data_IF_240335248661
#
_entry.id   IF_240335248661
#
_cell.length_a   1.000
_cell.length_b   1.000
_cell.length_c   1.000
_cell.angle_alpha   90.00
_cell.angle_beta   90.00
_cell.angle_gamma   90.00
#
_symmetry.space_group_name_H-M   'P 1'
#
loop_
_entity.id
_entity.type
_entity.pdbx_description
1 polymer ?
#
# COMPACT_ATOMS: atom_id res chain seq x y z
N UNK A 1 -16.44 1.78 8.37
CA UNK A 1 -15.08 0.83 7.83
C UNK A 1 -13.96 2.04 8.14
N UNK A 2 -12.85 2.14 8.93
CA UNK A 2 -11.86 3.04 9.30
C UNK A 2 -10.35 1.84 8.56
N UNK A 3 -9.65 3.28 7.79
CA UNK A 3 -8.33 2.78 7.32
C UNK A 3 -7.39 3.55 7.96
N UNK A 4 -5.85 2.67 8.22
CA UNK A 4 -4.79 2.90 8.82
C UNK A 4 -3.63 2.04 7.62
N UNK A 5 -2.36 2.93 7.19
CA UNK A 5 -1.43 3.37 6.75
C UNK A 5 -0.33 2.44 7.62
N UNK A 6 0.23 1.36 7.57
CA UNK A 6 1.46 0.85 7.86
C UNK A 6 2.57 0.69 6.92
N UNK A 7 3.84 0.91 7.15
CA UNK A 7 5.02 0.56 6.22
C UNK A 7 5.53 -1.30 5.84
N UNK A 8 4.53 -2.28 5.82
CA UNK A 8 4.67 -3.74 5.94
C UNK A 8 5.97 -4.01 4.86
N UNK A 9 6.42 -3.71 3.90
CA UNK A 9 7.65 -3.62 3.32
C UNK A 9 8.93 -3.22 4.66
N UNK A 10 8.58 -3.02 5.34
CA UNK A 10 9.89 -2.79 6.14
C UNK A 10 10.45 -3.68 6.87
N UNK A 11 11.42 -4.29 7.36
CA UNK A 11 11.78 -5.50 8.14
C UNK A 11 11.59 -4.96 9.20
N UNK A 12 11.25 -3.75 10.17
CA UNK A 12 10.97 -3.42 11.39
C UNK A 12 9.35 -4.06 11.56
N UNK A 13 8.55 -4.54 10.56
CA UNK A 13 7.47 -4.85 10.72
C UNK A 13 7.38 -6.05 11.32
N UNK A 14 7.98 -6.76 11.36
CA UNK A 14 8.16 -8.19 11.66
C UNK A 14 8.54 -8.56 13.07
N UNK A 15 9.14 -7.97 13.18
CA UNK A 15 9.80 -8.41 14.94
C UNK A 15 9.72 -6.86 15.39
N UNK A 16 9.88 -5.51 15.24
CA UNK A 16 10.68 -4.33 15.50
C UNK A 16 9.29 -3.61 16.17
N UNK A 17 9.54 -2.04 16.55
CA UNK A 17 8.89 -0.61 16.78
C UNK A 17 7.85 -0.78 16.20
N UNK A 18 7.78 -1.27 14.54
CA UNK A 18 6.51 -0.63 13.86
C UNK A 18 5.70 -1.95 14.51
N UNK A 19 5.71 -3.52 14.45
CA UNK A 19 4.67 -4.10 14.80
C UNK A 19 4.17 -3.93 16.43
N UNK A 20 5.04 -3.33 16.75
CA UNK A 20 4.67 -3.04 18.69
C UNK A 20 3.35 -1.73 18.39
N UNK A 21 3.76 -1.20 17.68
CA UNK A 21 3.27 -0.04 17.40
C UNK A 21 1.40 -0.06 16.56
N UNK A 22 1.73 -0.77 15.70
CA UNK A 22 0.55 -1.12 15.24
C UNK A 22 -0.39 -1.98 16.12
N UNK A 23 0.46 -3.18 17.13
CA UNK A 23 -0.53 -3.68 17.93
C UNK A 23 -1.45 -3.42 19.04
N UNK A 24 -0.76 -2.38 19.54
CA UNK A 24 -0.86 -0.86 20.17
C UNK A 24 -1.96 -0.01 19.72
N UNK A 25 -2.30 0.23 18.41
CA UNK A 25 -2.93 0.62 17.60
C UNK A 25 -4.64 0.06 17.36
N UNK A 26 -3.82 -1.36 17.15
CA UNK A 26 -5.25 -2.43 17.14
C UNK A 26 -5.92 -2.43 18.13
N UNK A 27 -4.92 -2.49 19.25
CA UNK A 27 -5.57 -2.84 20.74
C UNK A 27 -6.73 -1.03 21.15
N UNK A 28 -5.74 0.11 20.70
CA UNK A 28 -6.92 1.04 21.11
C UNK A 28 -8.15 1.21 20.25
N UNK A 29 -7.95 1.26 19.44
CA UNK A 29 -8.99 1.01 18.20
C UNK A 29 -9.76 0.20 17.97
N UNK A 30 -9.80 -1.08 19.37
CA UNK A 30 -10.56 -2.25 19.95
C UNK A 30 -11.73 -2.57 18.29
N UNK A 31 -11.16 -2.64 17.46
CA UNK A 31 -12.15 -2.96 15.72
C UNK A 31 -13.20 -4.83 15.89
N UNK A 32 -13.88 -4.53 15.87
CA UNK A 32 -14.63 -5.99 15.81
C UNK A 32 -14.03 -6.76 14.45
N UNK A 33 -13.23 -6.59 14.08
CA UNK A 33 -12.11 -7.63 12.76
C UNK A 33 -11.33 -6.29 12.35
N UNK A 34 -10.28 -7.15 11.68
CA UNK A 34 -9.08 -6.29 11.18
C UNK A 34 -8.78 -7.26 9.74
N UNK A 35 -8.56 -5.75 8.51
CA UNK A 35 -8.43 -6.44 7.47
C UNK A 35 -7.03 -5.88 6.97
N UNK A 36 -5.93 -7.00 6.60
CA UNK A 36 -4.72 -6.51 6.07
C UNK A 36 -4.46 -6.42 4.58
N UNK A 37 -4.39 -5.27 4.12
CA UNK A 37 -4.30 -5.16 2.50
C UNK A 37 -2.74 -4.92 2.30
N UNK A 38 -1.99 -5.47 1.43
CA UNK A 38 -0.68 -5.31 1.32
C UNK A 38 0.00 -5.75 0.28
N UNK A 39 1.04 -5.06 -0.49
CA UNK A 39 1.92 -5.70 -1.41
C UNK A 39 2.99 -7.21 -0.95
N UNK A 40 2.45 -7.80 -1.81
CA UNK A 40 2.94 -9.21 -1.22
C UNK A 40 4.13 -9.53 -2.02
N UNK A 41 4.50 -9.15 -2.59
CA UNK A 41 5.74 -8.65 -4.24
C UNK A 41 7.24 -7.96 -3.54
N UNK A 42 6.40 -7.33 -2.26
CA UNK A 42 8.09 -6.36 -1.73
C UNK A 42 8.62 -7.16 -0.62
N UNK A 43 8.04 -8.80 -0.44
CA UNK A 43 8.65 -9.65 0.52
C UNK A 43 9.88 -10.04 -0.39
N UNK A 44 11.02 -10.00 0.44
CA UNK A 44 12.27 -11.44 -0.46
C UNK A 44 12.49 -12.25 -0.07
N UNK A 45 12.14 -13.33 -0.38
CA UNK A 45 12.43 -14.39 -0.63
C UNK A 45 11.70 -15.51 0.70
N UNK A 46 11.66 -16.87 0.36
CA UNK A 46 10.64 -17.52 1.05
C UNK A 46 10.47 -17.30 2.66
N UNK A 47 11.84 -17.11 2.88
CA UNK A 47 11.95 -16.96 5.04
C UNK A 47 11.25 -15.65 5.33
N UNK A 48 11.21 -14.40 4.41
CA UNK A 48 10.67 -13.04 4.72
C UNK A 48 9.34 -13.09 4.44
N UNK A 49 8.60 -14.06 3.87
CA UNK A 49 7.70 -14.26 3.40
C UNK A 49 6.92 -15.03 4.54
N UNK A 50 7.36 -16.19 4.83
CA UNK A 50 6.83 -16.99 6.04
C UNK A 50 6.97 -16.23 7.36
N UNK A 51 8.01 -15.50 7.63
CA UNK A 51 7.49 -15.15 9.49
C UNK A 51 6.98 -13.45 9.01
N UNK A 52 6.30 -13.34 7.62
CA UNK A 52 5.44 -12.05 7.13
C UNK A 52 4.36 -12.90 7.72
N UNK A 53 3.67 -14.03 6.85
CA UNK A 53 2.73 -14.82 7.26
C UNK A 53 2.26 -15.13 8.49
N UNK A 54 3.32 -15.42 9.27
CA UNK A 54 3.02 -15.62 10.88
C UNK A 54 2.61 -14.74 11.75
N UNK A 55 3.17 -13.60 11.79
CA UNK A 55 2.50 -12.37 11.78
C UNK A 55 1.77 -12.31 11.47
N UNK A 56 1.15 -12.44 10.36
CA UNK A 56 -0.34 -11.57 9.41
C UNK A 56 -1.43 -12.93 10.14
N UNK A 57 -1.34 -13.81 10.40
CA UNK A 57 -2.02 -14.67 10.94
C UNK A 57 -2.27 -14.93 12.18
N UNK A 58 -1.33 -14.31 13.04
CA UNK A 58 -1.59 -13.87 14.91
C UNK A 58 -2.27 -12.79 15.00
N UNK A 59 -2.82 -12.01 14.26
CA UNK A 59 -3.30 -10.43 14.39
C UNK A 59 -4.35 -10.05 13.76
N UNK A 60 -4.83 -10.64 12.63
CA UNK A 60 -5.82 -10.24 11.48
C UNK A 60 -6.47 -11.01 11.29
N UNK A 61 -7.74 -11.13 11.80
CA UNK A 61 -9.12 -11.93 11.09
C UNK A 61 -9.65 -12.86 9.56
N UNK A 62 -8.74 -11.47 8.46
CA UNK A 62 -8.41 -11.32 7.12
C UNK A 62 -7.56 -10.72 6.22
N UNK A 63 -6.97 -10.86 5.52
CA UNK A 63 -6.07 -10.35 4.84
C UNK A 63 -6.52 -10.77 2.92
N UNK A 64 -5.68 -9.48 2.71
CA UNK A 64 -6.32 -9.64 0.85
C UNK A 64 -4.29 -9.15 0.66
N UNK A 65 -3.42 -9.98 0.06
CA UNK A 65 -2.39 -9.97 -0.34
C UNK A 65 -2.14 -9.50 -2.14
N UNK A 66 -1.96 -8.36 -2.24
CA UNK A 66 -1.71 -8.53 -3.39
C UNK A 66 -0.44 -8.77 -3.66
N UNK A 67 -0.68 -9.77 -4.42
CA UNK A 67 0.57 -10.60 -5.47
C UNK A 67 0.53 -10.09 -6.51
N UNK A 68 1.28 -8.61 -6.96
CA UNK A 68 1.82 -8.31 -8.39
C UNK A 68 3.00 -9.70 -8.73
N UNK A 69 2.38 -11.11 -8.75
CA UNK A 69 2.47 -12.00 -9.63
C UNK A 69 2.09 -10.89 -11.14
N UNK A 70 1.03 -10.19 -11.74
CA UNK A 70 0.96 -9.56 -12.56
C UNK A 70 1.72 -8.12 -12.75
N UNK A 71 2.13 -7.40 -11.92
CA UNK A 71 2.53 -6.13 -11.71
C UNK A 71 4.45 -6.67 -11.81
N UNK A 72 5.14 -6.93 -11.24
CA UNK A 72 6.28 -7.55 -11.36
C UNK A 72 6.36 -8.02 -12.58
N UNK A 73 5.45 -7.72 -13.32
CA UNK A 73 5.67 -8.53 -14.94
C UNK A 73 5.05 -6.92 -15.85
N UNK A 74 3.84 -6.27 -15.65
CA UNK A 74 3.34 -5.43 -15.65
C UNK A 74 4.24 -4.08 -15.98
N UNK A 75 4.90 -3.49 -14.72
CA UNK A 75 6.21 -1.92 -14.82
C UNK A 75 7.14 -2.69 -15.08
N UNK A 76 7.87 -4.04 -15.14
CA UNK A 76 8.87 -4.66 -15.43
C UNK A 76 8.45 -4.81 -16.81
N UNK A 77 7.97 -5.10 -17.61
CA UNK A 77 7.69 -5.31 -19.15
C UNK A 77 7.91 -3.83 -19.65
N UNK A 78 7.39 -2.95 -19.04
CA UNK A 78 8.05 -1.80 -19.42
C UNK A 78 9.45 -1.37 -19.57
N UNK A 79 9.88 -1.67 -18.05
CA UNK A 79 11.70 -1.77 -17.44
C UNK A 79 12.18 -2.50 -18.87
N UNK A 80 11.84 -3.60 -18.99
CA UNK A 80 12.77 -4.70 -19.98
C UNK A 80 12.23 -4.59 -21.95
N UNK A 81 11.27 -4.07 -21.99
CA UNK A 81 10.54 -3.62 -23.37
C UNK A 81 10.86 -2.14 -23.74
N UNK A 82 11.27 -1.33 -23.34
CA UNK A 82 11.70 -0.25 -24.18
C UNK A 82 12.48 0.00 -25.05
N UNK A 83 11.97 -0.58 -26.33
CA UNK A 83 12.25 -0.90 -27.49
C UNK A 83 12.72 0.29 -28.16
N UNK A 84 12.01 1.36 -28.02
CA UNK A 84 11.48 3.10 -28.49
C UNK A 84 12.89 3.80 -27.68
N UNK A 85 13.28 4.82 -27.90
CA UNK A 85 13.91 5.90 -27.20
C UNK A 85 13.06 6.33 -26.00
N UNK A 86 12.17 6.87 -26.80
CA UNK A 86 10.56 7.63 -26.04
C UNK A 86 10.17 6.74 -24.98
N UNK A 87 9.84 5.42 -25.10
CA UNK A 87 9.92 4.78 -24.01
C UNK A 87 11.03 4.36 -22.97
N UNK A 88 12.37 4.06 -23.70
CA UNK A 88 13.20 4.57 -21.92
C UNK A 88 13.30 5.62 -21.72
N UNK A 89 13.04 7.19 -21.96
CA UNK A 89 12.76 8.33 -21.71
C UNK A 89 11.74 8.53 -20.97
N UNK A 90 10.48 7.74 -21.26
CA UNK A 90 9.00 8.00 -20.22
C UNK A 90 9.77 7.28 -18.96
N UNK A 91 10.26 5.81 -19.01
CA UNK A 91 10.42 4.68 -18.12
C UNK A 91 11.72 6.25 -17.13
N UNK A 92 12.92 6.04 -17.49
CA UNK A 92 13.76 6.70 -16.45
C UNK A 92 12.83 7.70 -15.71
N UNK A 93 12.65 8.77 -16.61
CA UNK A 93 11.31 9.67 -15.85
C UNK A 93 10.74 9.26 -14.81
N UNK A 94 9.78 8.37 -14.99
CA UNK A 94 8.93 7.88 -13.88
C UNK A 94 9.66 6.91 -12.85
N UNK A 95 10.43 6.27 -13.03
CA UNK A 95 11.51 5.64 -11.88
C UNK A 95 12.56 6.95 -11.07
N UNK A 96 12.63 7.91 -11.81
CA UNK A 96 12.99 9.27 -10.98
C UNK A 96 11.98 10.25 -10.07
N UNK A 97 10.78 9.83 -10.81
CA UNK A 97 9.65 10.50 -9.71
C UNK A 97 9.29 9.49 -8.79
N UNK A 98 9.16 8.14 -8.78
CA UNK A 98 8.70 6.88 -7.93
C UNK A 98 9.43 7.32 -6.47
N UNK A 99 11.37 7.06 -6.95
CA UNK A 99 12.16 7.36 -6.33
C UNK A 99 12.59 8.53 -5.71
N UNK A 100 12.14 9.77 -6.05
CA UNK A 100 11.95 11.29 -5.67
C UNK A 100 10.81 11.01 -4.76
N UNK A 101 9.16 10.62 -4.74
CA UNK A 101 8.41 10.82 -3.87
C UNK A 101 8.79 9.74 -2.55
N UNK A 102 9.26 8.59 -2.70
CA UNK A 102 9.74 7.48 -1.50
C UNK A 102 10.69 8.07 -1.40
N UNK A 103 11.77 8.91 -1.60
CA UNK A 103 12.69 9.58 -0.64
C UNK A 103 12.29 10.47 0.04
N UNK A 104 11.20 11.07 -0.46
CA UNK A 104 10.25 12.63 0.26
C UNK A 104 9.58 12.06 1.43
N UNK A 105 8.98 10.85 0.64
CA UNK A 105 8.05 10.49 2.16
C UNK A 105 8.82 9.56 3.40
N UNK A 106 9.82 8.58 2.86
CA UNK A 106 10.62 8.52 4.39
C UNK A 106 11.15 9.28 4.97
N UNK A 107 11.44 10.51 4.15
CA UNK A 107 11.98 11.20 4.95
C UNK A 107 10.85 12.52 6.14
N UNK A 108 9.86 12.11 5.39
CA UNK A 108 8.77 12.94 5.98
C UNK A 108 8.22 12.10 7.49
N UNK A 109 8.03 10.78 6.87
CA UNK A 109 7.28 10.08 8.07
C UNK A 109 8.10 10.21 9.30
N UNK A 110 7.61 10.50 10.14
CA UNK A 110 8.39 10.78 11.25
C UNK A 110 7.76 9.71 12.65
N UNK A 111 5.92 9.64 12.30
CA UNK A 111 5.43 8.39 12.94
C UNK A 111 4.08 8.22 12.68
N UNK A 112 3.48 7.24 13.45
CA UNK A 112 1.90 7.12 12.32
C UNK A 112 0.82 8.55 11.73
N UNK A 113 1.06 8.99 12.13
CA UNK A 113 0.39 10.77 12.03
C UNK A 113 0.67 11.11 10.64
N UNK A 114 1.97 11.34 10.21
CA UNK A 114 2.81 11.61 9.35
C UNK A 114 2.71 10.50 8.13
N UNK A 115 2.80 9.13 8.53
CA UNK A 115 2.30 8.34 7.74
C UNK A 115 0.74 8.36 7.32
N UNK A 116 -0.19 9.06 8.04
CA UNK A 116 -1.41 8.76 7.98
C UNK A 116 -1.94 10.07 7.59
N UNK A 117 -0.84 10.89 6.92
CA UNK A 117 -1.47 12.72 6.81
C UNK A 117 -1.90 12.75 5.18
N UNK A 118 -2.50 14.17 5.36
CA UNK A 118 -2.80 14.44 3.41
C UNK A 118 -1.48 14.16 2.79
N UNK A 119 -0.54 14.72 3.68
CA UNK A 119 0.91 14.84 2.89
C UNK A 119 1.14 14.01 1.85
N UNK A 120 0.97 12.74 2.65
CA UNK A 120 1.38 11.03 2.28
C UNK A 120 0.59 10.92 1.16
N UNK A 121 -1.22 11.05 1.03
CA UNK A 121 -1.94 11.05 0.38
C UNK A 121 -1.55 11.54 -1.08
N UNK A 122 -1.65 12.92 -0.94
CA UNK A 122 -1.03 13.85 -1.79
C UNK A 122 0.15 13.56 -2.65
N UNK A 123 1.02 12.95 -2.16
CA UNK A 123 2.61 12.75 -3.34
C UNK A 123 2.17 11.24 -3.57
N UNK A 124 1.53 10.52 -3.10
CA UNK A 124 1.16 9.20 -3.69
C UNK A 124 -0.03 9.70 -4.81
N UNK A 125 -1.25 10.26 -4.82
CA UNK A 125 -2.15 11.09 -5.61
C UNK A 125 -1.08 11.48 -6.76
N UNK A 126 -0.30 12.38 -6.58
CA UNK A 126 0.38 13.34 -7.76
C UNK A 126 1.04 12.33 -8.01
N UNK A 127 2.11 11.19 -8.28
CA UNK A 127 2.36 10.02 -8.33
C UNK A 127 2.15 9.02 -9.58
N UNK A 128 1.01 8.83 -9.14
CA UNK A 128 0.01 8.29 -10.33
C UNK A 128 -0.83 8.95 -10.80
N UNK A 129 -0.69 10.40 -10.91
CA UNK A 129 -1.69 11.18 -11.73
C UNK A 129 -0.43 11.17 -13.05
N UNK A 130 0.57 11.82 -12.70
CA UNK A 130 1.69 12.00 -13.55
C UNK A 130 1.85 10.69 -14.21
N UNK A 131 2.23 9.63 -13.91
CA UNK A 131 2.23 8.33 -14.72
C UNK A 131 0.93 7.88 -14.88
N UNK A 132 -0.01 8.05 -14.58
CA UNK A 132 -1.31 8.14 -15.51
C UNK A 132 -1.66 8.78 -16.91
N UNK A 133 -0.82 9.94 -16.76
CA UNK A 133 -0.33 10.57 -18.00
C UNK A 133 0.61 10.57 -18.94
N UNK A 134 1.59 9.77 -18.28
CA UNK A 134 2.47 9.28 -20.17
C UNK A 134 2.64 8.50 -20.42
N UNK A 135 1.68 6.92 -19.20
CA UNK A 135 1.63 5.70 -19.66
C UNK A 135 0.09 5.11 -19.34
N UNK A 136 -0.79 5.66 -19.50
CA UNK A 136 -2.39 5.21 -19.11
C UNK A 136 -2.62 4.00 -19.45
N UNK A 137 -2.70 3.38 -20.64
CA UNK A 137 -2.46 1.87 -20.82
C UNK A 137 -1.91 1.35 -19.62
N UNK A 138 -0.56 1.34 -19.24
CA UNK A 138 -0.18 0.32 -18.59
C UNK A 138 -0.63 1.04 -16.79
N UNK A 139 -0.81 2.09 -16.55
CA UNK A 139 -1.31 2.44 -15.51
C UNK A 139 -2.66 1.72 -15.16
N UNK A 140 -3.46 1.59 -15.80
CA UNK A 140 -4.94 0.80 -16.06
C UNK A 140 -4.75 -0.47 -15.99
N UNK A 141 -4.03 -1.21 -16.61
CA UNK A 141 -4.24 -2.55 -16.68
C UNK A 141 -3.06 -3.04 -15.48
N UNK A 142 -2.43 -2.64 -14.78
CA UNK A 142 -1.39 -3.01 -13.86
C UNK A 142 -1.63 -1.93 -12.22
N UNK A 143 -1.72 -1.09 -11.96
CA UNK A 143 -1.89 -0.32 -10.46
C UNK A 143 -3.33 -0.55 -10.38
N UNK A 144 -4.26 0.39 -11.63
CA UNK A 144 -5.90 -0.03 -11.22
C UNK A 144 -6.26 -1.14 -11.05
N UNK A 145 -6.04 -1.81 -12.14
CA UNK A 145 -6.74 -3.12 -12.15
C UNK A 145 -6.23 -4.14 -11.06
N UNK A 146 -5.27 -4.07 -10.25
CA UNK A 146 -4.55 -4.98 -9.63
C UNK A 146 -5.51 -4.30 -7.86
N UNK A 147 -5.50 -3.04 -8.33
CA UNK A 147 -5.78 -2.39 -6.54
C UNK A 147 -7.45 -2.64 -6.87
N UNK A 148 -8.41 -2.77 -8.02
CA UNK A 148 -9.84 -2.93 -8.22
C UNK A 148 -9.99 -4.45 -8.02
N UNK A 149 -9.16 -5.43 -8.04
CA UNK A 149 -9.38 -6.82 -7.73
C UNK A 149 -8.94 -6.77 -6.35
N UNK A 150 -8.18 -6.20 -5.63
CA UNK A 150 -8.05 -6.07 -3.83
C UNK A 150 -9.54 -5.29 -3.63
N UNK A 151 -10.44 -4.19 -4.12
CA UNK A 151 -11.15 -3.77 -3.36
C UNK A 151 -12.14 -5.20 -3.55
N UNK A 152 -12.90 -5.59 -4.59
CA UNK A 152 -13.54 -6.49 -4.58
C UNK A 152 -13.72 -7.27 -3.32
N UNK A 153 -11.95 -8.26 -3.44
CA UNK A 153 -11.74 -9.01 -2.17
C UNK A 153 -12.81 -8.21 -0.93
N UNK A 154 -11.90 -7.18 -0.62
CA UNK A 154 -11.92 -6.36 0.65
C UNK A 154 -13.50 -6.11 1.01
N UNK A 155 -14.40 -5.97 -0.61
CA UNK A 155 -15.61 -5.54 -0.47
C UNK A 155 -16.52 -7.64 -0.25
N UNK A 156 -15.96 -7.93 -0.82
CA UNK A 156 -16.45 -9.89 -0.33
C UNK A 156 -16.66 -10.34 1.56
N UNK A 157 -15.53 -9.81 2.17
CA UNK A 157 -15.52 -9.76 3.62
C UNK A 157 -16.57 -9.59 4.27
N UNK A 158 -17.29 -8.73 3.99
CA UNK A 158 -18.15 -7.73 4.27
C UNK A 158 -17.54 -7.05 5.62
N UNK A 159 -17.31 -5.75 5.63
CA UNK A 159 -16.94 -4.67 6.45
C UNK A 159 -17.95 -3.96 7.22
N UNK A 160 -17.66 -3.90 8.47
CA UNK A 160 -18.31 -2.86 9.06
C UNK A 160 -18.07 -1.31 9.53
N UNK A 161 -18.94 -0.54 10.16
CA UNK A 161 -18.11 0.80 10.54
C UNK A 161 -16.90 0.55 12.02
N UNK A 162 -17.00 -0.70 12.55
CA UNK A 162 -16.09 -1.22 13.11
C UNK A 162 -14.92 -2.38 12.63
N UNK A 163 -15.00 -2.32 11.84
CA UNK A 163 -13.53 -3.02 10.65
C UNK A 163 -12.22 -1.67 10.93
N UNK A 164 -11.30 -2.74 11.08
CA UNK A 164 -10.00 -1.51 10.68
C UNK A 164 -9.55 -1.89 9.65
N UNK A 165 -9.43 -1.68 8.53
CA UNK A 165 -8.40 -2.26 7.07
C UNK A 165 -6.89 -1.39 7.82
N UNK A 166 -6.28 -1.88 7.35
CA UNK A 166 -4.72 -1.39 7.65
C UNK A 166 -3.58 -1.91 6.34
N UNK A 167 -3.36 -1.01 5.81
CA UNK A 167 -2.96 -0.84 4.54
C UNK A 167 -1.24 -0.47 4.04
N UNK A 168 -0.85 -0.65 2.95
CA UNK A 168 0.58 0.22 2.57
C UNK A 168 0.06 1.45 2.24
N UNK A 169 1.01 2.74 2.58
CA UNK A 169 0.77 4.06 2.63
C UNK A 169 0.36 4.32 1.27
N UNK A 170 0.75 4.04 0.33
CA UNK A 170 0.18 3.99 -1.30
C UNK A 170 -0.94 3.80 -1.69
N UNK A 171 -1.33 2.39 -0.68
CA UNK A 171 -3.03 2.14 -1.66
C UNK A 171 -3.43 2.55 -0.54
N UNK A 172 -3.50 3.55 0.44
CA UNK A 172 -4.12 3.49 1.52
C UNK A 172 -4.77 5.10 0.43
N UNK A 173 -4.56 6.15 0.10
CA UNK A 173 -4.83 7.37 -0.57
C UNK A 173 -5.96 6.83 -1.80
N UNK A 174 -5.58 5.28 -2.45
CA UNK A 174 -6.48 4.88 -3.53
C UNK A 174 -7.73 4.40 -3.11
N UNK A 175 -7.69 3.29 -2.28
CA UNK A 175 -9.00 3.23 -1.24
C UNK A 175 -9.48 4.08 -0.75
N UNK A 176 -9.05 5.12 -0.19
CA UNK A 176 -10.43 6.36 0.36
C UNK A 176 -10.70 6.95 -0.99
N UNK A 177 -10.36 7.28 -2.07
CA UNK A 177 -10.89 7.82 -3.25
C UNK A 177 -12.05 6.78 -4.37
N UNK A 178 -12.05 5.15 -3.78
CA UNK A 178 -12.83 4.20 -4.41
C UNK A 178 -13.97 3.48 -3.65
N UNK A 179 -13.28 3.98 -1.35
CA UNK A 179 -14.25 3.69 -0.65
C UNK A 179 -14.84 5.17 -0.18
N UNK A 180 -15.62 5.82 -0.81
CA UNK A 180 -15.76 7.33 0.19
C UNK A 180 -16.59 7.15 1.47
N UNK A 181 -17.27 6.17 1.84
CA UNK A 181 -17.33 5.92 3.41
C UNK A 181 -16.44 5.32 4.21
N UNK A 182 -15.26 4.85 3.70
CA UNK A 182 -14.30 4.68 4.31
C UNK A 182 -13.69 5.96 5.34
N UNK A 183 -13.48 5.84 6.70
CA UNK A 183 -12.76 7.06 7.06
C UNK A 183 -11.21 6.77 7.34
N UNK A 184 -10.51 7.89 7.17
CA UNK A 184 -9.44 7.39 7.61
C UNK A 184 -9.19 7.79 9.40
N UNK A 185 -8.27 6.51 10.06
CA UNK A 185 -8.45 5.85 11.33
C UNK A 185 -7.89 7.37 12.41
N UNK A 186 -8.64 8.19 13.31
CA UNK A 186 -8.20 8.79 13.83
C UNK A 186 -6.85 8.16 14.76
N UNK A 187 -5.50 8.79 14.21
CA UNK A 187 -4.39 8.45 15.44
C UNK A 187 -3.82 9.67 16.42
N UNK A 188 -4.36 8.96 17.60
CA UNK A 188 -3.92 9.80 19.12
C UNK A 188 -2.36 9.91 18.69
N UNK A 189 -1.60 10.69 19.06
CA UNK A 189 -0.58 10.97 19.87
C UNK A 189 -0.22 10.09 20.35
N UNK A 190 0.69 8.99 20.03
CA UNK A 190 1.58 7.87 20.28
C UNK A 190 3.13 8.09 21.09
#
# INVERSE_FOLDING_TARGET
>A
MRIASFPFHLPEWVSGPQRASLMRFISSSAPSSVILVYDGSKLKGSAERDAHMEVVESIVDAWVTMVHDANHGCYSSMMAGADTMEERVKRNMLLMVSDTVESYLRSYWKDLRSLNSEVTDSMYRAKHRLFSSVVWDLERSCWEHVNEVALDRVRSFGYTERTLMVVDPELSYWFQDHMPEVRRAELQSL
#
